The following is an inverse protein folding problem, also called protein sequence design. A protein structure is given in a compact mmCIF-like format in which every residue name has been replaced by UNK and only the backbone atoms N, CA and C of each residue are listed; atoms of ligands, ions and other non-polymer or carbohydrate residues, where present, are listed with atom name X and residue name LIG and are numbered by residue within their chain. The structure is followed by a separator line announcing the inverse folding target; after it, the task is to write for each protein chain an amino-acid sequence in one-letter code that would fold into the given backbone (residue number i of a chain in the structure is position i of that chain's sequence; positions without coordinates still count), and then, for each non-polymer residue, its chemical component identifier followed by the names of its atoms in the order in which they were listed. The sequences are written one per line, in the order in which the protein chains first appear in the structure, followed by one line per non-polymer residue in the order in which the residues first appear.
data_IF_614742999945
#
_entry.id   IF_614742999945
#
_cell.length_a   1.000
_cell.length_b   1.000
_cell.length_c   1.000
_cell.angle_alpha   90.00
_cell.angle_beta   90.00
_cell.angle_gamma   90.00
#
_symmetry.space_group_name_H-M   'P 1'
#
loop_
_entity.id
_entity.type
_entity.pdbx_description
1 polymer ?
#
# COMPACT_ATOMS: atom_id res chain seq x y z
N UNK A 1 22.71 -6.28 3.37
CA UNK A 1 21.44 -5.13 3.09
C UNK A 1 21.18 -4.44 4.03
N UNK A 2 21.57 -2.79 3.66
CA UNK A 2 21.24 -2.20 4.26
C UNK A 2 19.47 -1.79 4.26
N UNK A 3 19.14 -1.96 5.72
CA UNK A 3 18.00 -2.20 5.65
C UNK A 3 16.77 -0.54 5.85
N UNK A 4 17.07 0.36 5.05
CA UNK A 4 16.54 1.20 4.78
C UNK A 4 15.01 1.05 5.61
N UNK A 5 14.80 1.97 7.01
CA UNK A 5 13.74 1.82 7.77
C UNK A 5 12.34 2.53 6.65
N UNK A 6 12.78 3.50 5.73
CA UNK A 6 11.79 3.20 4.70
C UNK A 6 10.94 2.31 4.33
N UNK A 7 11.82 1.15 3.61
CA UNK A 7 10.90 -0.05 3.06
C UNK A 7 10.44 -1.26 4.07
N UNK A 8 10.80 -0.89 5.54
CA UNK A 8 10.32 -2.10 6.62
C UNK A 8 8.88 -1.50 7.14
N UNK A 9 8.48 0.17 6.92
CA UNK A 9 7.55 1.35 6.90
C UNK A 9 6.57 0.43 6.08
N UNK A 10 7.17 0.73 4.73
CA UNK A 10 6.05 0.75 4.04
C UNK A 10 5.54 -0.88 3.46
N UNK A 11 6.60 -1.84 3.76
CA UNK A 11 6.10 -3.38 3.94
C UNK A 11 5.14 -3.80 5.01
N UNK A 12 4.98 -2.81 6.49
CA UNK A 12 4.35 -3.12 7.45
C UNK A 12 2.93 -2.32 7.10
N UNK A 13 3.17 -1.16 6.57
CA UNK A 13 1.76 -0.15 6.26
C UNK A 13 0.92 -1.12 5.22
N UNK A 14 1.33 -1.95 4.21
CA UNK A 14 0.93 -2.93 3.56
C UNK A 14 0.48 -3.66 4.11
N UNK A 15 1.10 -4.53 5.03
CA UNK A 15 0.90 -5.52 6.07
C UNK A 15 -0.54 -4.96 6.43
N UNK A 16 -0.81 -3.78 7.43
CA UNK A 16 -1.74 -2.88 7.79
C UNK A 16 -2.64 -2.72 6.83
N UNK A 17 -2.40 -2.71 5.49
CA UNK A 17 -3.90 -2.15 4.86
C UNK A 17 -4.50 -3.58 4.27
N UNK A 18 -3.59 -4.71 3.64
CA UNK A 18 -3.96 -5.90 3.67
C UNK A 18 -5.02 -6.28 4.92
N UNK A 19 -4.49 -6.32 6.11
CA UNK A 19 -5.60 -7.09 7.26
C UNK A 19 -6.97 -6.12 7.63
N UNK A 20 -6.81 -4.55 7.13
CA UNK A 20 -7.90 -3.66 6.94
C UNK A 20 -8.94 -4.20 6.38
N UNK A 21 -8.35 -4.00 4.77
CA UNK A 21 -9.17 -4.74 3.90
C UNK A 21 -9.99 -6.39 4.11
N UNK A 22 -9.44 -7.27 4.76
CA UNK A 22 -9.45 -8.46 5.38
C UNK A 22 -10.68 -8.25 6.34
N UNK A 23 -10.40 -7.39 7.14
CA UNK A 23 -11.66 -7.53 8.24
C UNK A 23 -12.64 -6.72 7.88
N UNK A 24 -12.56 -5.68 6.70
CA UNK A 24 -13.71 -4.88 6.25
C UNK A 24 -14.54 -6.01 5.59
N UNK A 25 -13.78 -6.51 4.92
CA UNK A 25 -14.80 -7.58 3.71
C UNK A 25 -14.97 -8.85 4.66
N UNK A 26 -14.92 -9.30 6.32
CA UNK A 26 -14.96 -9.84 7.26
C UNK A 26 -16.48 -9.35 7.58
N UNK A 27 -16.01 -8.42 8.20
CA UNK A 27 -17.40 -7.65 8.88
C UNK A 27 -18.92 -7.13 7.69
N UNK A 28 -18.64 -7.04 6.40
CA UNK A 28 -19.12 -7.08 5.43
C UNK A 28 -20.12 -8.36 5.40
N UNK A 29 -19.78 -9.23 5.62
CA UNK A 29 -20.16 -10.45 5.20
C UNK A 29 -21.09 -10.93 6.75
N UNK A 30 -20.49 -10.65 7.85
CA UNK A 30 -21.04 -10.30 8.68
C UNK A 30 -22.87 -9.78 9.05
N UNK A 31 -22.93 -8.90 8.01
CA UNK A 31 -23.85 -7.69 7.54
C UNK A 31 -24.01 -6.65 8.69
N UNK A 32 -22.79 -6.47 9.48
CA UNK A 32 -22.10 -5.27 10.47
C UNK A 32 -22.63 -4.06 9.59
N UNK A 33 -23.72 -3.15 10.07
CA UNK A 33 -23.89 -1.53 9.38
C UNK A 33 -22.00 -0.98 9.00
N UNK A 34 -21.07 -0.99 9.52
CA UNK A 34 -20.24 -0.34 9.36
C UNK A 34 -19.14 -1.11 8.38
N UNK A 35 -19.59 -2.32 7.50
CA UNK A 35 -18.37 -3.16 7.03
C UNK A 35 -19.02 -2.53 5.49
N UNK A 36 -19.23 -2.11 5.30
CA UNK A 36 -19.38 -1.17 3.78
C UNK A 36 -18.07 0.08 3.85
N UNK A 37 -18.65 0.98 5.14
CA UNK A 37 -17.24 1.51 5.63
C UNK A 37 -15.76 1.72 5.58
N UNK A 38 -15.66 0.29 6.65
CA UNK A 38 -14.40 -0.03 6.71
C UNK A 38 -13.89 -0.80 5.53
N UNK A 39 -14.50 -1.61 4.79
CA UNK A 39 -13.73 -1.77 3.00
C UNK A 39 -13.83 -0.62 2.08
N UNK A 40 -14.72 0.21 2.56
CA UNK A 40 -14.05 1.47 1.36
C UNK A 40 -13.38 2.41 1.91
N UNK A 41 -12.87 2.82 3.22
CA UNK A 41 -11.84 3.18 4.02
C UNK A 41 -10.64 2.24 3.32
N UNK A 42 -10.93 1.40 3.52
CA UNK A 42 -9.51 0.65 3.57
C UNK A 42 -8.62 0.31 2.39
N UNK A 43 -9.91 0.52 0.89
CA UNK A 43 -9.45 0.30 -0.64
C UNK A 43 -8.88 1.37 -0.57
N UNK A 44 -9.96 3.10 -0.40
CA UNK A 44 -8.62 4.02 -0.52
C UNK A 44 -7.39 4.20 -0.01
N UNK A 45 -7.44 3.90 1.28
CA UNK A 45 -6.09 3.90 1.86
C UNK A 45 -4.85 3.02 0.57
N UNK A 46 -5.44 1.89 0.18
CA UNK A 46 -4.85 0.92 -0.49
C UNK A 46 -4.01 1.60 -1.51
N UNK A 47 -4.88 2.24 -2.41
CA UNK A 47 -5.12 2.89 -3.79
C UNK A 47 -4.35 4.24 -3.46
N UNK A 48 -4.06 4.78 -2.64
CA UNK A 48 -2.96 6.17 -2.16
C UNK A 48 -1.81 5.39 -1.68
N UNK A 49 -1.43 4.42 -1.54
CA UNK A 49 -0.03 3.72 -1.06
C UNK A 49 0.34 2.94 -2.35
N UNK A 50 -0.93 2.66 -3.29
CA UNK A 50 -0.13 2.06 -4.75
C UNK A 50 0.28 3.41 -5.45
N UNK A 51 -0.55 4.46 -5.25
CA UNK A 51 -0.08 5.82 -6.43
C UNK A 51 1.55 5.54 -6.00
N UNK A 52 1.50 6.06 -4.65
CA UNK A 52 3.00 6.95 -4.22
C UNK A 52 3.84 6.02 -4.49
N UNK A 53 3.69 4.53 -4.11
CA UNK A 53 4.78 3.05 -4.41
C UNK A 53 5.19 3.46 -5.71
N UNK A 54 3.74 3.75 -7.08
CA UNK A 54 3.93 3.84 -8.60
C UNK A 54 4.91 5.13 -8.82
N UNK A 55 4.79 6.02 -8.40
CA UNK A 55 5.73 7.50 -8.24
C UNK A 55 6.85 7.17 -8.11
N UNK A 56 7.09 6.45 -6.82
CA UNK A 56 8.41 6.30 -6.12
C UNK A 56 9.34 5.33 -7.33
N UNK A 57 8.78 4.31 -7.65
CA UNK A 57 9.17 3.02 -8.48
C UNK A 57 9.51 3.80 -10.04
N UNK A 58 8.92 4.24 -10.25
CA UNK A 58 9.48 5.22 -11.66
C UNK A 58 9.95 6.41 -11.79
N UNK A 59 10.13 7.24 -10.80
CA UNK A 59 11.62 7.78 -10.42
C UNK A 59 12.69 7.14 -9.91
N UNK A 60 12.83 5.58 -9.36
CA UNK A 60 13.83 4.47 -8.95
C UNK A 60 14.52 4.29 -10.49
N UNK A 61 13.31 4.39 -11.19
CA UNK A 61 13.83 3.34 -12.84
C UNK A 61 14.54 4.28 -13.55
N UNK A 62 14.08 6.04 -13.49
CA UNK A 62 14.48 6.95 -14.21
C UNK A 62 16.34 7.31 -13.94
N UNK A 63 16.17 7.30 -12.45
CA UNK A 63 17.74 7.08 -12.08
C UNK A 63 18.59 5.97 -12.18
N UNK A 64 18.02 4.98 -12.40
CA UNK A 64 19.16 3.58 -13.04
C UNK A 64 19.17 3.58 -14.64
N UNK A 65 18.00 3.96 -15.11
CA UNK A 65 18.64 4.40 -16.60
C UNK A 65 20.08 5.57 -16.98
N UNK A 66 19.68 6.86 -16.10
CA UNK A 66 20.40 7.32 -16.23
C UNK A 66 21.90 6.95 -15.94
N UNK A 67 21.81 6.09 -15.38
CA UNK A 67 23.29 5.63 -14.30
C UNK A 67 23.38 5.03 -15.66
N UNK A 68 23.00 4.11 -16.30
CA UNK A 68 23.37 3.05 -17.67
C UNK A 68 23.43 3.98 -18.84
N UNK A 69 23.63 5.41 -18.95
CA UNK A 69 23.68 6.11 -19.90
C UNK A 69 25.01 6.20 -19.87
N UNK A 70 25.34 6.85 -18.83
CA UNK A 70 26.65 7.15 -18.60
C UNK A 70 27.95 5.84 -18.47
#
# INVERSE_FOLDING_TARGET
MKSNQADLLIKVLYSCAFALILLGAFFKLQHYPYGSQLLITGSILGIVMLIIDNTRLKNQLKKLQEQQKD
#
